data_IF_791851884354
#
_entry.id   IF_791851884354
#
_cell.length_a   1.000
_cell.length_b   1.000
_cell.length_c   1.000
_cell.angle_alpha   90.00
_cell.angle_beta   90.00
_cell.angle_gamma   90.00
#
_symmetry.space_group_name_H-M   'P 1'
#
loop_
_entity.id
_entity.type
_entity.pdbx_description
1 polymer ?
#
# COMPACT_ATOMS: atom_id res chain seq x y z
N UNK A 1 -37.03 3.19 8.37
CA UNK A 1 -35.90 3.75 8.09
C UNK A 1 -35.51 2.56 7.68
N UNK A 2 -34.92 2.10 6.64
CA UNK A 2 -33.94 0.97 6.07
C UNK A 2 -32.53 1.25 6.68
N UNK A 3 -32.42 0.33 7.22
CA UNK A 3 -30.73 0.42 7.56
C UNK A 3 -30.24 0.10 6.88
N UNK A 4 -29.58 1.14 5.44
CA UNK A 4 -28.79 1.29 4.93
C UNK A 4 -27.70 1.32 5.41
N UNK A 5 -26.34 0.55 5.14
CA UNK A 5 -25.07 0.74 6.06
C UNK A 5 -23.74 0.79 4.60
N UNK A 6 -22.62 1.30 4.98
CA UNK A 6 -21.42 0.92 4.14
C UNK A 6 -21.66 1.47 2.23
N UNK A 7 -22.72 2.46 2.35
CA UNK A 7 -22.50 2.70 1.19
C UNK A 7 -21.58 3.66 0.88
N UNK A 8 -21.29 2.65 -0.74
CA UNK A 8 -20.12 3.12 -1.40
C UNK A 8 -20.16 3.57 -2.75
N UNK A 9 -19.91 4.27 -3.35
CA UNK A 9 -19.59 4.60 -5.01
C UNK A 9 -18.51 3.52 -5.67
N UNK A 10 -18.87 3.18 -6.65
CA UNK A 10 -17.84 1.96 -7.42
C UNK A 10 -16.91 3.25 -8.57
N UNK A 11 -15.85 2.65 -8.84
CA UNK A 11 -14.65 3.81 -9.82
C UNK A 11 -15.55 4.19 -10.71
N UNK A 12 -16.47 3.36 -11.45
CA UNK A 12 -17.70 4.03 -12.61
C UNK A 12 -18.26 5.16 -12.39
N UNK A 13 -18.36 5.42 -11.27
CA UNK A 13 -18.95 6.84 -11.26
C UNK A 13 -20.35 7.23 -11.02
N UNK A 14 -21.07 5.34 -11.06
CA UNK A 14 -22.50 5.60 -11.64
C UNK A 14 -22.90 4.15 -10.89
N UNK A 15 -22.45 3.13 -9.99
CA UNK A 15 -23.02 2.44 -9.76
C UNK A 15 -22.45 2.58 -7.86
N UNK A 16 -23.32 1.67 -7.20
CA UNK A 16 -23.35 2.23 -5.57
C UNK A 16 -23.72 0.88 -5.36
N UNK A 17 -22.59 0.31 -4.31
CA UNK A 17 -22.85 -0.38 -3.29
C UNK A 17 -23.29 -0.16 -2.07
N UNK A 18 -24.29 -1.16 -1.35
CA UNK A 18 -24.82 -0.70 0.02
C UNK A 18 -24.78 -2.61 0.73
N UNK A 19 -25.04 -2.09 2.17
CA UNK A 19 -25.69 -3.03 3.08
C UNK A 19 -26.90 -3.01 3.25
N UNK A 20 -27.99 -3.68 3.87
CA UNK A 20 -28.95 -3.92 4.33
C UNK A 20 -28.85 -4.76 5.68
N UNK A 21 -29.06 -4.21 6.77
CA UNK A 21 -29.11 -5.00 7.98
C UNK A 21 -30.69 -5.28 8.23
N UNK A 22 -31.11 -6.90 8.02
CA UNK A 22 -32.50 -7.46 8.39
C UNK A 22 -32.88 -7.40 9.82
N UNK A 23 -34.09 -7.24 9.85
CA UNK A 23 -34.60 -7.93 11.86
C UNK A 23 -34.44 -8.85 12.12
N UNK A 24 -34.36 -10.07 11.38
CA UNK A 24 -33.68 -11.45 11.49
C UNK A 24 -32.91 -11.84 11.66
N UNK A 25 -32.47 -12.78 12.72
CA UNK A 25 -31.29 -13.11 13.01
C UNK A 25 -30.70 -14.13 11.67
N UNK A 26 -29.35 -13.98 11.51
CA UNK A 26 -28.42 -14.65 10.82
C UNK A 26 -28.57 -16.08 11.30
N UNK A 27 -28.37 -17.24 10.31
CA UNK A 27 -28.21 -18.85 10.96
C UNK A 27 -26.69 -18.50 11.83
N UNK A 28 -26.85 -19.43 12.75
CA UNK A 28 -26.20 -19.61 13.75
C UNK A 28 -24.68 -20.62 13.28
N UNK A 29 -23.63 -20.04 13.22
CA UNK A 29 -22.55 -20.20 12.57
C UNK A 29 -21.73 -20.75 13.89
N UNK A 30 -21.13 -22.23 14.33
CA UNK A 30 -20.58 -22.28 15.24
C UNK A 30 -18.97 -22.03 15.35
N UNK A 31 -18.05 -20.67 14.68
CA UNK A 31 -17.09 -20.33 14.55
C UNK A 31 -17.51 -19.19 15.08
N UNK A 32 -18.29 -18.51 15.66
CA UNK A 32 -18.18 -17.01 15.45
C UNK A 32 -19.43 -16.79 17.03
N UNK A 33 -18.88 -15.97 17.97
CA UNK A 33 -19.54 -15.86 19.15
C UNK A 33 -20.31 -14.30 19.02
N UNK A 34 -22.07 -15.00 19.21
CA UNK A 34 -22.95 -13.81 19.60
C UNK A 34 -23.87 -14.12 18.38
N UNK A 35 -25.29 -13.29 18.31
CA UNK A 35 -26.20 -13.03 17.42
C UNK A 35 -25.82 -12.25 16.40
N UNK A 36 -25.61 -12.73 15.52
CA UNK A 36 -25.69 -11.44 13.95
C UNK A 36 -26.81 -11.40 13.21
N UNK A 37 -27.23 -10.44 12.73
CA UNK A 37 -28.61 -9.85 11.94
C UNK A 37 -28.00 -10.39 10.90
N UNK A 38 -28.92 -11.11 9.82
CA UNK A 38 -28.98 -11.53 8.35
C UNK A 38 -28.92 -10.04 7.50
N UNK A 39 -27.59 -9.74 7.01
CA UNK A 39 -27.54 -8.55 6.07
C UNK A 39 -27.04 -9.12 4.67
N UNK A 40 -28.23 -8.45 3.98
CA UNK A 40 -28.34 -8.24 2.23
C UNK A 40 -27.16 -7.22 1.62
N UNK A 41 -27.11 -7.96 0.70
CA UNK A 41 -26.06 -6.93 -0.04
C UNK A 41 -26.36 -6.10 -1.29
N UNK A 42 -26.44 -5.00 -1.86
CA UNK A 42 -27.28 -4.57 -2.95
C UNK A 42 -25.93 -3.89 -4.30
N UNK A 43 -26.61 -4.02 -5.46
CA UNK A 43 -25.57 -2.97 -6.24
C UNK A 43 -26.88 -2.07 -7.07
N UNK A 44 -26.81 -0.59 -6.88
CA UNK A 44 -27.47 0.02 -7.46
C UNK A 44 -27.09 0.75 -8.67
N UNK A 45 -26.99 0.56 -10.02
CA UNK A 45 -26.98 1.72 -11.00
C UNK A 45 -27.76 2.60 -11.29
N UNK A 46 -27.05 4.03 -11.72
CA UNK A 46 -27.57 5.10 -11.17
C UNK A 46 -28.15 5.74 -12.14
N UNK A 47 -28.01 5.25 -13.62
CA UNK A 47 -27.95 6.09 -14.85
C UNK A 47 -29.16 4.86 -15.58
N UNK A 48 -29.34 3.68 -15.01
CA UNK A 48 -30.43 2.68 -15.75
C UNK A 48 -31.65 2.10 -14.64
N UNK A 49 -31.20 2.71 -13.10
CA UNK A 49 -32.14 2.84 -12.08
C UNK A 49 -32.45 1.33 -11.71
N UNK A 50 -31.25 1.00 -12.06
CA UNK A 50 -31.62 -0.79 -11.57
C UNK A 50 -30.67 -1.30 -10.52
N UNK A 51 -31.76 -1.78 -9.46
CA UNK A 51 -30.97 -2.56 -8.47
C UNK A 51 -30.66 -4.05 -8.30
N UNK A 52 -29.76 -4.84 -8.09
CA UNK A 52 -29.39 -5.83 -7.99
C UNK A 52 -28.88 -6.47 -6.55
N UNK A 53 -29.75 -7.48 -6.12
CA UNK A 53 -29.47 -8.43 -4.90
C UNK A 53 -28.11 -8.84 -5.36
N UNK A 54 -27.09 -8.97 -4.29
CA UNK A 54 -25.70 -9.55 -4.53
C UNK A 54 -25.68 -10.76 -3.79
N UNK A 55 -25.51 -11.96 -4.34
CA UNK A 55 -25.49 -12.91 -3.09
C UNK A 55 -24.32 -12.94 -2.25
N UNK A 56 -23.56 -12.43 -2.21
CA UNK A 56 -22.17 -12.56 -1.51
C UNK A 56 -21.78 -10.50 -1.29
N UNK A 57 -21.09 -10.32 -0.27
CA UNK A 57 -20.54 -9.05 -0.50
C UNK A 57 -19.27 -8.57 -1.32
N UNK A 58 -19.62 -8.02 -2.32
CA UNK A 58 -18.69 -7.46 -3.18
C UNK A 58 -17.45 -6.80 -2.75
N UNK A 59 -16.29 -7.40 -2.24
CA UNK A 59 -14.91 -7.28 -1.79
C UNK A 59 -14.51 -6.19 -2.75
N UNK A 60 -14.56 -4.60 -1.98
CA UNK A 60 -13.48 -4.09 -2.64
C UNK A 60 -12.12 -4.20 -2.86
N UNK A 61 -11.73 -4.61 -4.32
CA UNK A 61 -10.27 -4.75 -4.68
C UNK A 61 -9.16 -4.45 -3.58
N UNK A 62 -8.52 -5.15 -3.30
CA UNK A 62 -7.71 -5.31 -2.16
C UNK A 62 -7.25 -3.75 -2.13
N UNK A 63 -7.20 -2.69 -1.58
CA UNK A 63 -6.21 -1.62 -1.55
C UNK A 63 -4.72 -1.67 -1.63
N UNK A 64 -3.90 -2.07 -2.11
CA UNK A 64 -2.37 -2.35 -1.88
C UNK A 64 -1.88 -0.84 -1.75
N UNK A 65 -1.48 -0.42 0.03
CA UNK A 65 -0.64 0.79 0.33
C UNK A 65 0.22 1.17 -0.37
N UNK A 66 1.04 0.09 -1.12
CA UNK A 66 2.36 0.33 -1.61
C UNK A 66 2.10 1.26 -3.02
N UNK A 67 1.34 1.29 -3.69
CA UNK A 67 0.98 2.17 -5.33
C UNK A 67 0.97 2.78 -5.21
N UNK A 68 1.73 3.86 -5.94
CA UNK A 68 1.27 5.44 -5.98
C UNK A 68 1.07 5.12 -7.16
N UNK A 69 -0.10 5.68 -7.46
CA UNK A 69 -0.86 5.53 -8.79
C UNK A 69 -0.98 6.68 -9.18
N UNK A 70 -0.40 6.93 -10.68
CA UNK A 70 -1.03 8.39 -11.33
C UNK A 70 -1.98 9.10 -11.43
N UNK A 71 -2.59 10.54 -11.78
CA UNK A 71 -3.91 11.15 -11.70
C UNK A 71 -4.03 10.69 -13.45
N UNK A 72 -4.05 9.88 -14.21
CA UNK A 72 -4.75 9.63 -15.40
C UNK A 72 -4.66 7.93 -15.38
N UNK A 73 -4.51 7.72 -14.10
CA UNK A 73 -4.24 6.03 -13.71
C UNK A 73 -3.46 5.12 -14.63
N UNK A 74 -2.58 5.58 -15.42
CA UNK A 74 -1.36 4.67 -16.04
C UNK A 74 -0.83 3.81 -15.80
N UNK A 75 0.16 4.83 -15.11
CA UNK A 75 1.24 4.18 -14.12
C UNK A 75 1.35 4.44 -12.60
N UNK A 76 1.77 3.15 -11.93
CA UNK A 76 2.04 2.99 -11.06
C UNK A 76 3.17 2.77 -10.05
N UNK A 77 3.81 3.74 -8.95
CA UNK A 77 5.22 3.72 -8.56
C UNK A 77 5.39 2.94 -7.23
N UNK A 78 5.83 2.49 -7.04
CA UNK A 78 6.33 1.41 -6.06
C UNK A 78 7.95 1.67 -5.59
N UNK A 79 8.58 1.37 -4.35
CA UNK A 79 9.70 0.89 -4.07
C UNK A 79 9.71 -0.63 -3.98
N UNK A 80 10.79 -1.04 -3.88
CA UNK A 80 11.15 -2.57 -3.72
C UNK A 80 12.74 -2.71 -3.84
N UNK A 81 13.56 -2.93 -2.94
CA UNK A 81 14.42 -3.42 -2.70
C UNK A 81 16.02 -2.11 -3.09
N UNK A 82 15.05 -1.27 -2.13
CA UNK A 82 15.68 0.18 -1.89
C UNK A 82 15.64 0.97 -3.39
N UNK A 83 15.24 0.43 -4.45
CA UNK A 83 14.99 1.03 -5.77
C UNK A 83 13.32 1.29 -5.96
N UNK A 84 13.32 2.22 -6.85
CA UNK A 84 12.47 2.60 -7.30
C UNK A 84 11.83 1.93 -8.81
N UNK A 85 11.19 1.28 -8.87
CA UNK A 85 9.96 0.65 -9.96
C UNK A 85 8.46 1.15 -10.50
N UNK A 86 8.35 0.89 -11.42
CA UNK A 86 6.95 1.16 -11.79
C UNK A 86 6.17 0.38 -12.78
N UNK A 87 4.81 0.01 -12.66
CA UNK A 87 3.77 -1.03 -13.43
C UNK A 87 2.70 0.05 -14.01
N UNK A 88 2.61 -0.99 -15.33
CA UNK A 88 1.15 -0.45 -15.74
C UNK A 88 -0.08 -0.33 -14.80
N UNK A 89 -0.94 0.48 -14.47
CA UNK A 89 -2.13 0.62 -14.43
C UNK A 89 -2.79 -1.01 -13.83
N UNK A 90 -3.23 -1.54 -15.31
CA UNK A 90 -3.47 -2.77 -15.60
C UNK A 90 -2.72 -4.06 -14.60
N UNK A 91 -1.33 -4.07 -14.41
CA UNK A 91 -0.40 -4.66 -14.19
C UNK A 91 -0.70 -4.81 -12.38
N UNK A 92 -0.87 -3.26 -11.72
CA UNK A 92 -1.36 -2.57 -10.58
C UNK A 92 -2.83 -3.41 -10.07
N UNK A 93 -3.71 -3.91 -11.10
CA UNK A 93 -4.84 -4.64 -11.00
C UNK A 93 -4.93 -6.10 -10.86
N UNK A 94 -3.85 -6.20 -11.70
CA UNK A 94 -3.44 -7.75 -11.44
C UNK A 94 -2.95 -8.18 -10.04
N UNK A 95 -2.03 -7.02 -9.26
CA UNK A 95 -1.49 -6.89 -8.18
C UNK A 95 -2.32 -7.29 -7.06
N UNK A 96 -3.60 -6.62 -7.01
CA UNK A 96 -4.69 -6.38 -5.98
C UNK A 96 -5.71 -7.69 -6.05
N UNK A 97 -5.33 -8.41 -6.86
CA UNK A 97 -5.65 -9.51 -7.02
C UNK A 97 -5.18 -10.73 -6.72
N UNK A 98 -3.69 -10.89 -6.97
CA UNK A 98 -2.82 -12.11 -6.59
C UNK A 98 -1.70 -10.59 -6.88
N UNK A 99 -1.18 -10.97 -5.57
CA UNK A 99 0.56 -10.11 -5.75
C UNK A 99 1.12 -10.99 -6.42
N UNK A 100 1.34 -12.16 -6.74
CA UNK A 100 2.02 -13.25 -6.99
C UNK A 100 2.14 -13.68 -8.55
N UNK A 101 1.38 -13.04 -9.19
CA UNK A 101 0.51 -13.62 -10.54
C UNK A 101 1.78 -13.16 -11.17
N UNK A 102 2.36 -14.11 -12.13
CA UNK A 102 4.01 -14.23 -12.80
C UNK A 102 3.88 -13.32 -14.06
N UNK A 103 2.44 -12.98 -14.85
CA UNK A 103 2.18 -12.06 -15.50
C UNK A 103 2.22 -10.55 -15.27
N UNK A 104 2.70 -10.25 -14.26
CA UNK A 104 3.06 -8.62 -14.00
C UNK A 104 4.08 -8.24 -14.36
N UNK A 105 4.37 -7.02 -15.56
CA UNK A 105 5.41 -7.09 -15.74
C UNK A 105 5.89 -5.16 -14.88
N UNK A 106 7.19 -5.34 -14.01
CA UNK A 106 7.84 -4.55 -13.26
C UNK A 106 8.93 -4.05 -14.41
N UNK A 107 8.47 -2.85 -14.25
CA UNK A 107 10.29 -1.79 -14.75
C UNK A 107 10.63 -0.85 -14.03
N UNK A 108 12.05 -1.55 -13.44
CA UNK A 108 13.19 -1.14 -12.27
C UNK A 108 13.54 0.46 -12.79
N UNK A 109 13.17 1.43 -12.16
CA UNK A 109 13.65 3.06 -12.64
C UNK A 109 14.65 3.44 -12.16
N UNK A 110 15.34 2.81 -11.25
CA UNK A 110 17.16 2.86 -10.53
C UNK A 110 17.22 1.55 -10.07
N UNK A 111 19.18 1.75 -10.12
CA UNK A 111 19.64 0.91 -9.68
C UNK A 111 20.72 1.13 -8.58
N UNK A 112 20.52 2.52 -8.05
CA UNK A 112 21.75 3.54 -7.21
C UNK A 112 21.22 2.70 -5.31
N UNK A 113 20.43 2.02 -5.06
CA UNK A 113 19.45 1.86 -3.91
C UNK A 113 20.54 0.50 -3.50
N UNK A 114 21.03 0.66 -2.33
CA UNK A 114 22.09 0.11 -1.39
C UNK A 114 21.60 0.25 0.30
N UNK A 115 22.09 -0.97 1.15
CA UNK A 115 21.99 -0.43 2.55
C UNK A 115 21.79 0.84 2.96
N UNK A 116 20.97 1.58 3.93
CA UNK A 116 21.30 2.32 4.24
C UNK A 116 20.84 4.18 2.65
N UNK A 117 20.81 4.15 2.07
CA UNK A 117 20.39 4.71 0.69
C UNK A 117 19.51 3.97 -0.20
N UNK A 118 18.48 4.83 -0.32
CA UNK A 118 17.62 4.25 -1.11
C UNK A 118 15.95 5.30 -0.67
N UNK A 119 15.11 4.11 -1.62
CA UNK A 119 13.89 4.80 -1.83
C UNK A 119 12.91 3.62 -1.08
N UNK A 120 11.79 4.71 -0.46
CA UNK A 120 10.69 3.46 0.06
C UNK A 120 11.51 3.28 1.61
N UNK A 121 12.86 3.96 2.14
CA UNK A 121 12.79 3.66 3.45
C UNK A 121 11.85 4.56 4.32
N UNK A 122 11.02 3.78 5.39
CA UNK A 122 10.38 4.28 6.24
C UNK A 122 11.09 5.35 7.13
N UNK A 123 10.60 6.18 7.61
CA UNK A 123 11.47 7.42 8.76
C UNK A 123 11.30 6.70 9.91
N UNK A 124 10.91 5.74 10.54
CA UNK A 124 11.36 4.82 11.71
C UNK A 124 12.24 4.25 11.71
N UNK A 125 13.32 4.04 12.40
CA UNK A 125 14.34 3.12 12.52
C UNK A 125 14.27 1.86 12.39
N UNK A 126 14.35 1.49 10.85
CA UNK A 126 14.45 0.43 10.52
C UNK A 126 16.15 -0.05 9.99
N UNK A 127 16.44 -1.40 10.30
CA UNK A 127 17.23 -1.82 9.81
C UNK A 127 16.92 -2.01 7.98
N UNK A 128 18.01 -1.42 7.12
CA UNK A 128 17.40 -1.20 5.91
C UNK A 128 17.88 -2.57 5.29
N UNK A 129 18.76 -3.43 5.76
CA UNK A 129 18.64 -4.54 4.92
C UNK A 129 17.48 -5.62 5.34
N UNK A 130 17.07 -5.75 6.09
CA UNK A 130 15.38 -6.07 6.00
C UNK A 130 14.31 -5.52 4.69
N UNK A 131 14.77 -4.61 4.36
CA UNK A 131 14.07 -4.12 2.86
C UNK A 131 14.40 -4.89 1.82
N UNK A 132 15.81 -5.36 1.72
CA UNK A 132 15.53 -5.77 0.58
C UNK A 132 15.45 -7.52 0.26
N UNK A 133 14.03 -7.37 0.44
CA UNK A 133 13.34 -8.99 0.94
C UNK A 133 12.48 -9.30 -0.57
N UNK A 134 12.57 -8.73 -1.71
CA UNK A 134 12.02 -8.30 -2.88
C UNK A 134 9.87 -8.12 -3.28
N UNK A 135 9.70 -8.08 -2.00
CA UNK A 135 8.51 -6.93 -1.16
C UNK A 135 8.40 -5.43 -1.97
N UNK A 136 7.47 -5.05 -2.45
CA UNK A 136 6.86 -3.71 -2.76
C UNK A 136 6.42 -3.41 -1.78
N UNK A 137 7.00 -1.64 -1.71
CA UNK A 137 6.74 -0.79 -0.15
C UNK A 137 6.09 0.21 -0.93
N UNK A 138 5.21 1.19 -0.36
CA UNK A 138 5.50 2.22 -0.61
C UNK A 138 6.41 3.10 -0.82
N UNK A 139 6.62 4.28 -1.78
CA UNK A 139 7.26 5.30 -1.71
C UNK A 139 6.98 7.08 -1.53
N UNK A 140 7.31 7.58 -0.35
CA UNK A 140 6.80 8.96 -0.34
C UNK A 140 6.82 9.82 -1.56
N UNK A 141 5.70 10.46 -2.10
CA UNK A 141 6.08 11.40 -3.50
C UNK A 141 4.68 11.68 -3.97
N UNK A 142 4.69 12.65 -4.60
CA UNK A 142 3.63 13.58 -5.40
C UNK A 142 3.97 13.38 -6.75
N UNK A 143 2.73 13.41 -7.47
CA UNK A 143 2.51 13.23 -8.93
C UNK A 143 2.12 14.49 -9.49
N UNK A 144 2.52 15.16 -10.84
CA UNK A 144 2.01 16.26 -11.24
C UNK A 144 0.88 16.25 -11.67
N UNK A 145 -0.15 16.85 -11.60
CA UNK A 145 -1.24 16.68 -12.30
C UNK A 145 -1.52 15.84 -13.44
N UNK A 146 -0.54 16.76 -14.55
CA UNK A 146 -0.53 16.03 -16.09
C UNK A 146 -0.22 14.85 -15.98
N UNK A 147 -0.02 14.00 -14.83
CA UNK A 147 0.91 12.13 -14.66
C UNK A 147 2.08 12.20 -15.59
N UNK A 148 3.14 13.41 -15.41
CA UNK A 148 4.07 13.33 -16.52
C UNK A 148 5.39 13.16 -15.47
N UNK A 149 5.27 14.16 -14.37
CA UNK A 149 6.69 13.94 -13.23
C UNK A 149 5.89 13.52 -12.22
N UNK A 150 7.14 12.60 -11.63
CA UNK A 150 6.74 12.36 -9.79
C UNK A 150 8.02 12.71 -9.41
N UNK A 151 7.44 13.35 -8.10
CA UNK A 151 8.69 14.15 -7.09
C UNK A 151 8.73 12.86 -6.28
N UNK A 152 10.01 12.86 -5.47
CA UNK A 152 9.76 11.85 -4.51
C UNK A 152 11.41 12.19 -3.65
N UNK A 153 11.34 11.71 -2.62
CA UNK A 153 12.43 11.56 -1.54
C UNK A 153 13.89 10.40 -1.84
N UNK A 154 14.88 9.88 -2.15
CA UNK A 154 15.75 9.21 -1.62
C UNK A 154 16.75 9.56 -0.35
N UNK A 155 16.70 8.70 0.55
CA UNK A 155 17.18 8.92 2.32
C UNK A 155 18.47 8.27 2.03
N UNK A 156 19.21 8.93 2.75
CA UNK A 156 21.04 8.57 2.82
C UNK A 156 21.15 8.28 4.28
N UNK A 157 21.09 7.00 4.80
CA UNK A 157 21.74 7.28 6.34
C UNK A 157 23.07 6.72 6.41
N UNK A 158 23.80 6.66 5.52
CA UNK A 158 25.17 5.96 5.46
C UNK A 158 25.89 6.74 6.51
N UNK A 159 26.09 7.97 6.98
CA UNK A 159 26.90 8.60 7.92
C UNK A 159 26.41 8.15 9.27
N UNK A 160 24.83 8.56 9.21
CA UNK A 160 24.11 8.02 10.50
C UNK A 160 24.76 7.25 11.44
N UNK A 161 25.27 6.96 12.64
CA UNK A 161 25.32 5.93 13.84
C UNK A 161 24.75 4.92 13.77
N UNK A 162 25.23 3.71 13.74
CA UNK A 162 24.00 2.78 15.03
C UNK A 162 23.89 2.77 16.03
N UNK A 163 22.33 2.68 16.19
CA UNK A 163 22.02 2.26 17.77
C UNK A 163 21.81 1.10 18.10
N UNK A 164 22.60 0.82 19.00
CA UNK A 164 21.94 -0.64 19.78
C UNK A 164 21.22 -0.76 20.69
N UNK A 165 20.12 -1.85 20.37
CA UNK A 165 19.22 -1.92 21.34
C UNK A 165 19.03 -3.81 21.40
N UNK A 166 18.85 -4.46 22.64
CA UNK A 166 18.98 -5.41 23.27
C UNK A 166 17.80 -5.96 23.00
N UNK A 167 17.16 -6.96 22.43
CA UNK A 167 15.23 -7.39 22.30
C UNK A 167 15.30 -8.46 23.77
N UNK A 168 15.18 -7.71 24.72
CA UNK A 168 15.52 -9.07 26.09
C UNK A 168 14.25 -9.90 25.96
N UNK A 169 12.84 -10.14 24.93
CA UNK A 169 12.15 -10.93 25.19
C UNK A 169 12.16 -11.62 23.69
N UNK A 170 13.24 -11.75 22.99
CA UNK A 170 13.26 -12.62 22.06
C UNK A 170 13.64 -14.10 22.41
N UNK A 171 12.90 -15.55 21.65
CA UNK A 171 13.22 -16.80 21.93
C UNK A 171 14.23 -17.15 21.09
N UNK A 172 14.96 -18.46 21.30
CA UNK A 172 15.36 -18.57 22.84
C UNK A 172 16.17 -17.47 23.60
N UNK A 173 17.02 -16.62 23.33
CA UNK A 173 17.64 -15.79 24.04
C UNK A 173 17.68 -14.43 23.25
N UNK A 174 17.92 -13.44 24.24
CA UNK A 174 18.12 -12.35 23.99
C UNK A 174 18.85 -11.83 22.24
N UNK A 175 18.72 -11.08 21.84
CA UNK A 175 18.87 -10.32 20.57
C UNK A 175 19.42 -8.92 20.26
N UNK A 176 20.56 -8.96 19.87
CA UNK A 176 20.88 -7.43 19.24
C UNK A 176 20.35 -7.04 17.99
N UNK A 177 19.83 -6.20 18.72
CA UNK A 177 19.17 -5.09 17.32
C UNK A 177 20.21 -4.11 17.32
N UNK A 178 20.01 -3.61 15.58
CA UNK A 178 20.99 -2.23 15.38
C UNK A 178 20.41 -1.81 14.10
N UNK A 179 20.22 -0.48 14.43
CA UNK A 179 19.16 0.55 13.49
C UNK A 179 20.29 1.98 13.02
N UNK A 180 19.84 2.68 12.46
CA UNK A 180 20.19 3.85 12.04
C UNK A 180 19.79 4.91 12.94
N UNK A 181 20.31 5.83 13.95
CA UNK A 181 19.78 7.12 14.73
C UNK A 181 20.48 7.74 15.18
N UNK A 182 20.17 9.38 14.61
CA UNK A 182 20.94 9.99 15.32
C UNK A 182 20.82 10.37 16.59
N UNK A 183 21.84 10.08 17.71
CA UNK A 183 21.55 11.24 19.05
C UNK A 183 21.50 12.26 19.21
N UNK A 184 21.09 12.55 19.99
CA UNK A 184 21.08 14.18 20.57
C UNK A 184 22.72 15.13 20.79
N UNK A 185 22.97 15.81 19.44
CA UNK A 185 24.06 16.64 19.64
C UNK A 185 25.17 16.10 18.58
N UNK A 186 25.02 14.89 18.04
CA UNK A 186 25.14 14.35 17.02
C UNK A 186 25.34 15.14 15.31
N UNK A 187 26.48 15.29 14.70
CA UNK A 187 26.14 16.01 13.29
C UNK A 187 25.85 15.18 12.56
N UNK A 188 26.02 13.84 12.28
CA UNK A 188 25.88 13.26 11.19
C UNK A 188 24.29 12.86 11.50
N UNK A 189 23.65 12.97 10.40
CA UNK A 189 22.03 13.02 10.13
C UNK A 189 21.47 12.03 9.24
N UNK A 190 20.26 11.75 9.04
CA UNK A 190 19.73 11.40 7.67
C UNK A 190 19.90 12.56 6.78
N UNK A 191 20.14 12.46 5.77
CA UNK A 191 19.75 13.35 4.51
C UNK A 191 18.88 12.90 3.85
N UNK A 192 17.91 13.53 2.82
CA UNK A 192 17.08 13.60 1.97
C UNK A 192 17.27 14.01 0.75
N UNK A 193 17.49 13.80 -0.17
CA UNK A 193 17.26 14.26 -1.65
C UNK A 193 16.13 14.14 -2.60
N UNK A 194 15.76 15.16 -2.57
CA UNK A 194 14.50 15.43 -3.61
C UNK A 194 15.18 15.20 -5.19
N UNK A 195 14.40 14.09 -5.84
CA UNK A 195 14.31 13.94 -7.19
C UNK A 195 12.77 14.13 -7.93
N UNK A 196 12.68 14.22 -8.82
CA UNK A 196 11.85 14.49 -9.79
C UNK A 196 11.98 13.42 -11.56
N UNK A 197 11.31 12.84 -10.97
CA UNK A 197 11.70 12.10 -12.59
C UNK A 197 10.75 12.44 -13.60
N UNK A 198 10.84 11.92 -15.31
CA UNK A 198 9.67 12.45 -15.98
C UNK A 198 9.74 10.99 -16.46
N UNK A 199 8.06 10.97 -16.46
CA UNK A 199 7.91 9.83 -16.75
C UNK A 199 7.74 9.29 -18.48
N UNK A 200 7.95 10.12 -19.07
CA UNK A 200 7.80 10.27 -20.63
C UNK A 200 8.76 9.57 -21.33
N UNK A 201 10.26 9.81 -20.58
CA UNK A 201 12.10 9.74 -21.03
C UNK A 201 11.94 8.78 -20.02
N UNK A 202 11.78 7.34 -21.10
CA UNK A 202 12.27 6.22 -20.39
C UNK A 202 13.87 5.94 -20.48
#
# INVERSE_FOLDING_TARGET
HLPIRNLKAKEDGRTFTFEVTSSKDAPKDDKKKGPKKEVFYFSYDFLTQKLTHLKDKEEDPKRLGWGSVSPDKKTVIYAKDLNLYRMSYEDYQKARKDEKDSTIVEIQLTTDGIEDFGYGIPYSMMNTDTLCNGKRRSVYGYWSPDSRHFATILTDNRAVKDLWVIDVTAKPRPTLETYKYQMPGEKEAPVEHLYVFDMQDN
#
